data_IF_051466381024
#
_entry.id   IF_051466381024
#
_cell.length_a   1.000
_cell.length_b   1.000
_cell.length_c   1.000
_cell.angle_alpha   90.00
_cell.angle_beta   90.00
_cell.angle_gamma   90.00
#
_symmetry.space_group_name_H-M   'P 1'
#
loop_
_entity.id
_entity.type
_entity.pdbx_description
1 polymer ?
#
# COMPACT_ATOMS: atom_id res chain seq x y z
N UNK A 1 20.56 -28.64 -62.90
CA UNK A 1 19.00 -27.58 -62.46
C UNK A 1 18.54 -27.41 -61.29
N UNK A 2 18.93 -26.45 -61.01
CA UNK A 2 18.48 -26.35 -59.06
C UNK A 2 17.44 -25.54 -59.39
N UNK A 3 16.26 -25.65 -58.43
CA UNK A 3 15.07 -24.94 -58.46
C UNK A 3 15.64 -24.23 -57.21
N UNK A 4 15.64 -22.49 -57.22
CA UNK A 4 15.36 -21.93 -56.21
C UNK A 4 14.07 -21.74 -56.19
N UNK A 5 13.87 -22.16 -54.64
CA UNK A 5 12.16 -21.73 -54.60
C UNK A 5 12.21 -20.32 -53.98
N UNK A 6 11.49 -19.26 -54.47
CA UNK A 6 11.70 -17.87 -53.73
C UNK A 6 10.39 -18.07 -53.10
N UNK A 7 10.99 -17.78 -51.66
CA UNK A 7 9.76 -17.93 -50.20
C UNK A 7 9.58 -15.73 -50.38
N UNK A 8 8.17 -15.78 -50.71
CA UNK A 8 7.67 -14.87 -50.33
C UNK A 8 7.24 -13.97 -48.86
N UNK A 9 8.19 -12.96 -48.52
CA UNK A 9 8.17 -12.79 -47.50
C UNK A 9 7.38 -11.68 -47.38
N UNK A 10 5.92 -12.34 -46.91
CA UNK A 10 4.95 -11.88 -46.77
C UNK A 10 5.35 -11.15 -45.12
N UNK A 11 5.38 -9.57 -45.38
CA UNK A 11 5.28 -8.45 -44.69
C UNK A 11 4.43 -8.33 -44.10
N UNK A 12 3.45 -9.01 -43.05
CA UNK A 12 2.38 -8.88 -42.38
C UNK A 12 2.89 -7.93 -41.24
N UNK A 13 2.85 -6.73 -42.00
CA UNK A 13 2.94 -5.26 -41.10
C UNK A 13 2.14 -5.32 -39.80
N UNK A 14 3.00 -5.28 -38.57
CA UNK A 14 2.16 -5.00 -37.50
C UNK A 14 1.58 -3.61 -37.12
N UNK A 15 -0.17 -4.29 -37.68
CA UNK A 15 -0.45 -3.29 -37.03
C UNK A 15 -1.84 -2.71 -36.12
N UNK A 16 -0.87 -1.59 -35.70
CA UNK A 16 -1.92 -0.74 -34.24
C UNK A 16 -2.86 -1.47 -33.27
N UNK A 17 -1.99 -2.13 -32.80
CA UNK A 17 -3.08 -2.86 -31.61
C UNK A 17 -2.28 -2.50 -30.17
N UNK A 18 -0.78 -1.67 -30.58
CA UNK A 18 0.11 -1.46 -29.03
C UNK A 18 -0.72 -0.35 -28.28
N UNK A 19 -1.34 0.37 -28.74
CA UNK A 19 -1.28 1.97 -27.84
C UNK A 19 -2.47 1.87 -26.75
N UNK A 20 -3.81 0.80 -27.51
CA UNK A 20 -4.37 0.76 -26.30
C UNK A 20 -3.98 -0.49 -25.10
N UNK A 21 -3.31 -1.12 -25.63
CA UNK A 21 -2.15 -2.12 -24.43
C UNK A 21 -1.74 -1.34 -23.13
N UNK A 22 -1.44 -0.50 -23.94
CA UNK A 22 -0.62 0.09 -22.85
C UNK A 22 -1.11 0.87 -21.50
N UNK A 23 -2.11 1.59 -22.21
CA UNK A 23 -3.03 2.22 -21.21
C UNK A 23 -3.62 1.43 -20.36
N UNK A 24 -4.07 0.00 -20.93
CA UNK A 24 -4.58 -1.13 -20.37
C UNK A 24 -3.59 -1.87 -19.31
N UNK A 25 -2.40 -1.44 -19.45
CA UNK A 25 -1.55 -2.28 -18.62
C UNK A 25 -1.73 -1.40 -17.68
N UNK A 26 -1.11 -0.02 -17.79
CA UNK A 26 -1.23 1.03 -16.37
C UNK A 26 -2.00 1.33 -15.61
N UNK A 27 -3.45 1.07 -16.55
CA UNK A 27 -4.63 0.42 -15.66
C UNK A 27 -4.50 -0.42 -14.41
N UNK A 28 -3.85 -1.66 -15.11
CA UNK A 28 -3.76 -2.47 -14.86
C UNK A 28 -2.69 -2.12 -13.39
N UNK A 29 -1.67 -1.82 -13.37
CA UNK A 29 -1.15 -1.57 -12.71
C UNK A 29 -1.14 -0.70 -11.01
N UNK A 30 -1.96 0.51 -12.13
CA UNK A 30 -2.66 1.04 -11.01
C UNK A 30 -3.72 0.27 -9.55
N UNK A 31 -4.70 -0.46 -10.22
CA UNK A 31 -5.75 -1.29 -10.01
C UNK A 31 -4.87 -2.12 -8.58
N UNK A 32 -3.54 -2.81 -9.39
CA UNK A 32 -3.69 -3.52 -8.44
C UNK A 32 -2.00 -3.16 -7.26
N UNK A 33 -1.44 -1.76 -7.52
CA UNK A 33 -0.63 -1.00 -6.72
C UNK A 33 -1.79 -1.00 -5.86
N UNK A 34 -2.80 -0.08 -5.85
CA UNK A 34 -3.87 0.61 -5.07
C UNK A 34 -4.90 -0.63 -3.72
N UNK A 35 -4.68 -1.79 -4.57
CA UNK A 35 -5.12 -3.21 -3.74
C UNK A 35 -4.03 -3.64 -3.01
N UNK A 36 -2.74 -3.66 -3.74
CA UNK A 36 -1.65 -4.01 -2.35
C UNK A 36 -1.63 -3.21 -1.42
N UNK A 37 -1.52 -2.22 -1.73
CA UNK A 37 -1.14 -0.79 -0.54
C UNK A 37 -2.42 -0.77 0.37
N UNK A 38 -3.66 -0.95 -0.17
CA UNK A 38 -4.63 -0.96 0.93
C UNK A 38 -4.69 -2.10 1.64
N UNK A 39 -4.57 -3.32 1.83
CA UNK A 39 -4.20 -4.93 2.08
C UNK A 39 -2.68 -4.47 3.17
N UNK A 40 -1.96 -3.63 2.68
CA UNK A 40 -0.61 -3.43 3.75
C UNK A 40 -1.25 -2.87 4.90
N UNK A 41 -1.39 -1.69 4.28
CA UNK A 41 -2.18 -0.51 5.45
C UNK A 41 -3.22 -1.21 6.55
N UNK A 42 -3.81 -2.48 6.26
CA UNK A 42 -4.78 -3.18 6.72
C UNK A 42 -4.12 -3.82 8.05
N UNK A 43 -3.01 -4.36 7.16
CA UNK A 43 -1.80 -5.51 7.66
C UNK A 43 -1.52 -4.70 8.77
N UNK A 44 -0.77 -3.38 8.23
CA UNK A 44 -0.51 -2.71 9.76
C UNK A 44 -1.39 -1.83 10.98
N UNK A 45 -2.50 -1.89 10.75
CA UNK A 45 -3.29 -1.71 11.70
C UNK A 45 -3.32 -2.62 12.62
N UNK A 46 -3.09 -4.26 12.24
CA UNK A 46 -3.54 -5.48 12.94
C UNK A 46 -2.18 -5.54 13.30
N UNK A 47 -1.14 -5.24 13.07
CA UNK A 47 0.51 -5.28 13.73
C UNK A 47 0.35 -4.97 14.97
N UNK A 48 1.08 -6.17 16.13
CA UNK A 48 1.34 -6.18 17.33
C UNK A 48 2.62 -5.60 18.32
N UNK A 49 3.58 -5.60 17.13
CA UNK A 49 5.18 -5.14 17.72
C UNK A 49 5.71 -4.77 16.37
N UNK A 50 7.45 -3.89 16.90
CA UNK A 50 7.67 -3.73 16.08
C UNK A 50 8.42 -4.54 14.94
N UNK A 51 8.71 -5.91 15.02
CA UNK A 51 9.05 -6.76 14.32
C UNK A 51 8.38 -7.12 13.28
N UNK A 52 6.89 -7.03 13.59
CA UNK A 52 5.66 -7.21 12.68
C UNK A 52 5.83 -6.25 11.56
N UNK A 53 6.01 -5.10 11.81
CA UNK A 53 6.25 -3.90 11.33
C UNK A 53 7.12 -3.73 10.01
N UNK A 54 8.29 -4.07 10.92
CA UNK A 54 9.07 -4.11 10.14
C UNK A 54 9.03 -5.12 8.95
N UNK A 55 8.74 -6.42 9.37
CA UNK A 55 8.56 -7.26 8.18
C UNK A 55 7.64 -7.25 7.50
N UNK A 56 6.21 -6.20 7.61
CA UNK A 56 5.12 -5.52 6.51
C UNK A 56 6.24 -4.72 6.05
N UNK A 57 6.41 -3.83 6.38
CA UNK A 57 7.07 -3.08 5.84
C UNK A 57 8.49 -3.54 4.73
N UNK A 58 8.88 -4.52 4.83
CA UNK A 58 9.99 -5.02 4.07
C UNK A 58 9.12 -6.34 2.74
N UNK A 59 8.35 -6.30 3.25
CA UNK A 59 7.09 -7.66 2.51
C UNK A 59 6.39 -6.32 1.70
N UNK A 60 6.12 -5.30 1.81
CA UNK A 60 5.00 -4.38 0.77
C UNK A 60 6.62 -3.60 -0.17
N UNK A 61 7.46 -3.85 0.13
CA UNK A 61 8.67 -3.04 -0.90
C UNK A 61 8.60 -4.06 -1.75
N UNK A 62 9.21 -5.30 -1.32
CA UNK A 62 9.04 -6.67 -2.22
C UNK A 62 8.09 -6.64 -3.00
N UNK A 63 7.07 -6.61 -2.78
CA UNK A 63 6.24 -6.68 -3.18
C UNK A 63 5.43 -6.08 -4.53
N UNK A 64 5.82 -5.08 -3.73
CA UNK A 64 5.20 -3.83 -4.77
C UNK A 64 6.55 -3.52 -5.82
N UNK A 65 7.82 -3.66 -5.16
CA UNK A 65 8.90 -4.06 -7.08
C UNK A 65 8.75 -4.83 -7.95
N UNK A 66 8.31 -6.41 -6.87
CA UNK A 66 7.93 -7.11 -7.71
C UNK A 66 6.62 -7.12 -8.62
N UNK A 67 5.55 -6.11 -7.99
CA UNK A 67 4.68 -6.11 -9.01
C UNK A 67 4.88 -5.25 -10.12
N UNK A 68 5.93 -4.33 -10.18
CA UNK A 68 6.16 -3.27 -11.17
C UNK A 68 7.24 -4.27 -12.35
N UNK A 69 7.67 -5.06 -12.10
CA UNK A 69 8.40 -6.03 -12.68
C UNK A 69 7.62 -7.22 -13.12
N UNK A 70 6.37 -7.15 -13.14
CA UNK A 70 5.55 -8.06 -13.71
C UNK A 70 4.74 -7.42 -15.30
N UNK A 71 5.01 -6.05 -14.68
CA UNK A 71 4.76 -4.90 -16.75
C UNK A 71 5.37 -4.92 -17.41
N UNK A 72 5.11 -4.53 -18.52
CA UNK A 72 6.38 -3.84 -19.16
C UNK A 72 7.09 -2.43 -18.97
N UNK A 73 8.26 -2.72 -19.45
CA UNK A 73 8.69 -1.19 -18.74
C UNK A 73 8.08 -0.38 -19.46
N UNK A 74 8.35 0.87 -18.49
CA UNK A 74 7.50 2.08 -18.55
C UNK A 74 5.75 2.31 -18.50
N UNK A 75 5.42 1.57 -18.28
CA UNK A 75 4.31 1.35 -18.12
C UNK A 75 3.30 2.48 -16.89
N UNK A 76 4.45 2.47 -15.65
CA UNK A 76 4.15 3.98 -14.32
C UNK A 76 4.26 4.63 -15.56
N UNK A 77 4.72 5.23 -16.65
CA UNK A 77 4.50 6.59 -17.28
C UNK A 77 3.45 6.75 -18.04
N UNK A 78 2.34 6.05 -18.20
CA UNK A 78 1.06 5.48 -19.20
C UNK A 78 0.35 5.80 -17.86
N UNK A 79 0.30 6.44 -16.47
CA UNK A 79 -0.50 6.62 -15.86
C UNK A 79 -1.63 7.62 -15.94
N UNK A 80 -2.22 8.57 -15.50
CA UNK A 80 -3.05 9.45 -15.84
C UNK A 80 -2.56 10.52 -14.02
N UNK A 81 -2.68 11.48 -14.53
CA UNK A 81 -2.58 12.03 -13.57
C UNK A 81 -3.54 11.85 -12.07
N UNK A 82 -4.70 11.52 -12.23
CA UNK A 82 -5.53 11.22 -10.80
C UNK A 82 -5.18 10.02 -10.12
N UNK A 83 -4.78 8.73 -11.11
CA UNK A 83 -4.17 7.56 -10.76
C UNK A 83 -2.80 7.59 -10.33
N UNK A 84 -1.96 8.49 -10.39
CA UNK A 84 -0.86 8.66 -10.10
C UNK A 84 -1.16 9.41 -8.34
N UNK A 85 -1.60 10.40 -8.32
CA UNK A 85 -2.16 11.28 -7.47
C UNK A 85 -2.94 10.43 -6.01
N UNK A 86 -3.54 9.14 -6.50
CA UNK A 86 -4.07 8.46 -5.53
C UNK A 86 -3.49 7.24 -5.38
N UNK A 87 -2.45 6.64 -6.03
CA UNK A 87 -0.76 5.98 -5.48
C UNK A 87 -0.16 6.67 -4.06
N UNK A 88 0.38 8.14 -4.74
CA UNK A 88 1.10 9.05 -3.91
C UNK A 88 0.13 9.23 -2.56
N UNK A 89 -1.38 9.15 -2.38
CA UNK A 89 -2.12 9.29 -1.51
C UNK A 89 -2.03 7.95 -0.77
N UNK A 90 -2.50 7.04 -1.17
CA UNK A 90 -2.05 5.47 -0.67
C UNK A 90 -1.01 5.43 0.21
N UNK A 91 0.66 5.78 -1.13
CA UNK A 91 1.80 5.76 -0.27
C UNK A 91 1.71 6.56 0.99
N UNK A 92 1.38 7.94 1.20
CA UNK A 92 1.45 8.57 2.60
C UNK A 92 0.54 8.12 3.60
N UNK A 93 -0.81 7.14 3.01
CA UNK A 93 -1.01 6.89 4.05
C UNK A 93 -0.59 5.11 4.82
N UNK A 94 -0.17 4.65 4.17
CA UNK A 94 1.10 3.76 4.51
C UNK A 94 2.13 4.12 5.40
N UNK A 95 2.58 5.35 4.99
CA UNK A 95 3.91 5.69 5.77
C UNK A 95 3.40 6.08 6.93
N UNK A 96 2.27 6.89 6.79
CA UNK A 96 1.46 7.37 7.87
C UNK A 96 1.37 6.25 8.88
N UNK A 97 0.62 4.98 8.86
CA UNK A 97 -0.05 4.24 9.32
C UNK A 97 1.37 3.90 10.16
N UNK A 98 2.62 3.42 9.56
CA UNK A 98 3.70 2.87 10.09
C UNK A 98 4.09 3.65 11.36
N UNK A 99 4.26 4.64 10.97
CA UNK A 99 4.75 6.15 12.25
C UNK A 99 3.67 5.43 13.33
N UNK A 100 2.64 6.05 13.02
CA UNK A 100 1.58 6.38 14.55
C UNK A 100 1.17 4.63 15.03
N UNK A 101 1.80 3.23 14.39
CA UNK A 101 1.81 2.32 14.72
C UNK A 101 2.88 1.79 15.74
N UNK A 102 4.01 2.48 14.99
CA UNK A 102 5.56 2.26 15.61
C UNK A 102 5.85 3.52 16.83
N UNK A 103 4.90 4.29 16.82
CA UNK A 103 4.98 5.20 17.95
C UNK A 103 4.01 4.59 19.11
N UNK A 104 2.40 3.86 18.49
CA UNK A 104 2.00 3.38 20.07
C UNK A 104 2.59 2.34 20.55
N UNK A 105 3.03 1.18 19.86
CA UNK A 105 3.90 0.00 20.20
C UNK A 105 5.41 0.44 21.12
N UNK A 106 6.44 1.73 20.66
CA UNK A 106 7.49 1.93 21.21
C UNK A 106 7.03 3.25 22.71
N UNK A 107 5.88 3.24 22.99
CA UNK A 107 5.39 4.19 23.78
C UNK A 107 3.44 3.80 24.22
N UNK A 108 3.80 3.06 24.91
CA UNK A 108 2.33 2.28 24.91
C UNK A 108 1.80 3.32 26.39
N UNK A 109 0.60 4.17 25.62
CA UNK A 109 0.01 4.65 26.74
C UNK A 109 -0.62 3.91 27.70
N UNK A 110 0.57 3.89 29.48
CA UNK A 110 -0.46 3.69 30.63
C UNK A 110 -1.57 3.98 30.51
N UNK A 111 -2.93 3.14 30.98
CA UNK A 111 -4.25 3.98 31.31
C UNK A 111 -3.96 4.05 32.40
N UNK A 112 -3.87 5.27 32.92
CA UNK A 112 -3.97 5.76 34.31
C UNK A 112 -5.53 4.96 34.58
N UNK A 113 -5.59 4.11 35.02
CA UNK A 113 -6.88 3.54 35.62
C UNK A 113 -7.37 4.36 36.89
N UNK A 114 -8.23 5.17 37.03
CA UNK A 114 -8.77 5.88 38.22
C UNK A 114 -8.91 5.74 39.41
N UNK A 115 -7.72 5.66 40.43
CA UNK A 115 -8.23 5.23 41.95
C UNK A 115 -9.23 6.44 42.15
N UNK A 116 -10.45 6.13 42.45
CA UNK A 116 -11.46 6.48 43.28
C UNK A 116 -10.85 6.62 44.43
N UNK A 117 -10.48 7.60 45.34
CA UNK A 117 -10.95 7.43 46.63
C UNK A 117 -11.60 8.04 47.28
N UNK A 118 -12.66 6.82 47.77
CA UNK A 118 -13.64 7.20 48.10
C UNK A 118 -13.21 7.78 49.65
N UNK A 119 -13.54 9.70 49.80
CA UNK A 119 -13.80 10.67 51.21
C UNK A 119 -14.40 9.67 52.34
N UNK A 120 -13.98 9.38 53.36
CA UNK A 120 -15.06 9.07 54.66
C UNK A 120 -15.52 10.38 54.99
N UNK A 121 -17.11 10.88 54.60
CA UNK A 121 -18.27 11.69 55.56
C UNK A 121 -17.50 11.86 56.58
N UNK A 122 -17.49 13.48 56.67
CA UNK A 122 -17.45 14.04 58.17
C UNK A 122 -18.66 14.07 59.13
N UNK A 123 -18.68 13.77 60.16
CA UNK A 123 -19.86 14.10 60.97
C UNK A 123 -20.78 15.05 61.12
N UNK A 124 -21.62 15.41 60.70
CA UNK A 124 -22.72 16.28 61.36
C UNK A 124 -22.44 16.79 62.71
N UNK A 125 -21.91 17.64 63.32
CA UNK A 125 -22.12 18.60 64.14
C UNK A 125 -23.44 19.08 64.80
N UNK A 126 -24.10 18.26 65.36
CA UNK A 126 -25.81 19.16 66.06
C UNK A 126 -25.06 20.42 66.82
N UNK A 127 -26.28 21.17 66.46
CA UNK A 127 -26.92 21.98 67.64
C UNK A 127 -26.56 22.03 68.80
N UNK A 128 -25.61 22.88 69.74
CA UNK A 128 -26.52 23.90 70.88
C UNK A 128 -25.84 25.30 71.03
#
# INVERSE_FOLDING_TARGET
MIPIAIIPIFSIGCTNKTENNRHDFARQLFERSAVLTKMYIDSLSNASDSTEIQRIALNFNNRITSLNYEFPPDTDLELNEEENDSLIKLNKMFTKMMHVKDSIISHPTVANDSVIINQPEAPNEKDH
#
